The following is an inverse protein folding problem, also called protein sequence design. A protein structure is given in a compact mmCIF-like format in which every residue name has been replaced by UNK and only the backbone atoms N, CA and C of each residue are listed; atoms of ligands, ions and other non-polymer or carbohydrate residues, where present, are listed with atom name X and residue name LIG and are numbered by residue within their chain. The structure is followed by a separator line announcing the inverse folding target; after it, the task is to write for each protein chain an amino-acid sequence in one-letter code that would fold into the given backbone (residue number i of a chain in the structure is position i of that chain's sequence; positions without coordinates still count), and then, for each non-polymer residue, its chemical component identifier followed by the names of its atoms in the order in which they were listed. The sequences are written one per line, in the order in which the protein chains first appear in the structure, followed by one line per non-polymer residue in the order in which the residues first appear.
data_IF_307783723545
#
_entry.id   IF_307783723545
#
_cell.length_a   1.000
_cell.length_b   1.000
_cell.length_c   1.000
_cell.angle_alpha   90.00
_cell.angle_beta   90.00
_cell.angle_gamma   90.00
#
_symmetry.space_group_name_H-M   'P 1'
#
loop_
_entity.id
_entity.type
_entity.pdbx_description
1 polymer ?
#
# COMPACT_ATOMS: atom_id res chain seq x y z
N UNK A 1 35.61 27.20 39.07
CA UNK A 1 36.00 27.14 38.17
C UNK A 1 35.04 26.70 37.18
N UNK A 2 34.20 26.87 36.44
CA UNK A 2 32.95 27.14 35.89
C UNK A 2 32.80 26.15 34.69
N UNK A 3 32.01 24.90 35.29
CA UNK A 3 31.97 23.85 34.27
C UNK A 3 30.54 24.39 33.31
N UNK A 4 30.89 25.19 31.82
CA UNK A 4 29.30 25.73 30.85
C UNK A 4 29.01 24.32 30.34
N UNK A 5 27.61 23.77 30.86
CA UNK A 5 26.97 22.67 29.69
C UNK A 5 26.87 23.43 28.61
N UNK A 6 27.56 23.10 27.73
CA UNK A 6 26.36 23.63 26.47
C UNK A 6 25.43 22.84 26.26
N UNK A 7 24.34 23.18 26.14
CA UNK A 7 23.45 22.64 26.21
C UNK A 7 22.68 23.34 24.63
N UNK A 8 23.19 21.97 23.89
CA UNK A 8 22.73 21.81 22.08
C UNK A 8 21.24 22.44 22.16
N UNK A 9 21.02 23.63 22.34
CA UNK A 9 19.36 23.98 21.55
C UNK A 9 19.14 23.24 19.98
N UNK A 10 18.56 22.20 20.26
CA UNK A 10 17.85 22.37 19.02
C UNK A 10 17.19 23.43 18.48
N UNK A 11 17.91 24.47 17.44
CA UNK A 11 16.95 25.43 16.89
C UNK A 11 15.60 24.40 16.71
N UNK A 12 14.96 24.99 16.97
CA UNK A 12 13.51 24.59 16.40
C UNK A 12 13.58 25.30 14.62
N UNK A 13 13.59 24.70 13.83
CA UNK A 13 14.15 24.64 12.37
C UNK A 13 12.43 25.46 12.08
N UNK A 14 12.28 26.60 11.56
CA UNK A 14 10.83 27.21 11.18
C UNK A 14 10.16 26.39 9.69
N UNK A 15 8.85 26.11 9.94
CA UNK A 15 8.22 25.34 9.52
C UNK A 15 8.64 25.52 8.41
N UNK A 16 8.58 25.06 6.71
CA UNK A 16 8.68 25.32 5.37
C UNK A 16 7.21 26.06 5.35
N UNK A 17 7.34 27.23 4.85
CA UNK A 17 5.96 27.47 4.57
C UNK A 17 4.81 26.98 3.33
N UNK A 18 5.71 26.51 2.52
CA UNK A 18 4.71 26.00 1.41
C UNK A 18 4.56 24.22 1.98
N UNK A 19 4.77 23.65 3.20
CA UNK A 19 4.67 22.16 3.46
C UNK A 19 3.36 21.70 2.90
N UNK A 20 2.13 22.83 3.38
CA UNK A 20 0.92 21.63 3.18
C UNK A 20 1.03 21.87 1.59
N UNK A 21 0.74 22.71 1.23
CA UNK A 21 0.80 22.60 -0.33
C UNK A 21 1.51 21.21 -1.00
N UNK A 22 2.60 21.16 -0.47
CA UNK A 22 4.00 19.97 -1.12
C UNK A 22 3.34 18.41 -0.78
N UNK A 23 2.81 18.90 0.46
CA UNK A 23 1.95 17.58 1.00
C UNK A 23 0.42 17.36 0.26
N UNK A 24 -0.07 18.35 -0.53
CA UNK A 24 -1.63 18.15 -1.26
C UNK A 24 -1.03 17.79 -2.49
N UNK A 25 0.54 17.96 -3.50
CA UNK A 25 1.47 17.83 -4.81
C UNK A 25 1.56 16.47 -4.33
N UNK A 26 2.19 16.02 -3.15
CA UNK A 26 3.02 14.48 -2.83
C UNK A 26 1.45 13.19 -3.00
N UNK A 27 0.42 14.09 -2.46
CA UNK A 27 -0.70 13.41 -1.83
C UNK A 27 -1.23 13.36 -3.29
N UNK A 28 -1.42 13.92 -4.15
CA UNK A 28 -2.23 13.86 -5.56
C UNK A 28 -1.40 12.57 -6.19
N UNK A 29 -0.03 12.50 -5.98
CA UNK A 29 0.87 11.60 -7.48
C UNK A 29 0.33 10.59 -6.30
N UNK A 30 0.75 10.23 -5.20
CA UNK A 30 0.15 8.97 -4.77
C UNK A 30 -1.10 8.24 -4.94
N UNK A 31 -2.00 9.51 -4.96
CA UNK A 31 -3.11 9.28 -5.41
C UNK A 31 -3.44 8.58 -6.83
N UNK A 32 -2.45 9.10 -7.49
CA UNK A 32 -2.30 8.70 -8.87
C UNK A 32 -1.94 7.40 -9.03
N UNK A 33 -0.86 7.19 -8.15
CA UNK A 33 -0.46 5.67 -7.78
C UNK A 33 -1.35 4.41 -7.32
N UNK A 34 -2.14 4.89 -6.71
CA UNK A 34 -3.25 3.84 -6.28
C UNK A 34 -4.41 3.58 -7.29
N UNK A 35 -4.93 4.82 -8.05
CA UNK A 35 -5.88 4.60 -8.75
C UNK A 35 -5.42 4.09 -10.15
N UNK A 36 -3.88 4.08 -10.50
CA UNK A 36 -4.05 3.40 -11.53
C UNK A 36 -3.84 1.93 -11.50
N UNK A 37 -3.73 0.89 -10.36
CA UNK A 37 -4.05 -0.46 -9.67
C UNK A 37 -5.27 -0.45 -9.74
N UNK A 38 -6.08 0.36 -9.44
CA UNK A 38 -7.57 -0.01 -9.40
C UNK A 38 -8.19 -0.15 -10.63
N UNK A 39 -8.44 0.87 -11.49
CA UNK A 39 -8.73 1.57 -13.21
C UNK A 39 -8.11 0.61 -13.62
N UNK A 40 -6.66 -0.35 -13.73
CA UNK A 40 -6.64 -1.01 -14.47
C UNK A 40 -7.21 -1.98 -14.48
N UNK A 41 -7.54 -2.91 -13.04
CA UNK A 41 -8.10 -4.17 -12.79
C UNK A 41 -9.70 -3.89 -13.59
N UNK A 42 -10.12 -2.81 -13.73
CA UNK A 42 -11.39 -2.49 -14.09
C UNK A 42 -11.18 -2.99 -15.59
N UNK A 43 -10.34 -2.05 -16.17
CA UNK A 43 -10.31 -2.01 -17.92
C UNK A 43 -9.49 -3.40 -18.15
N UNK A 44 -9.11 -4.75 -17.47
CA UNK A 44 -8.57 -5.62 -18.09
C UNK A 44 -9.11 -6.56 -19.23
N UNK A 45 -10.64 -6.68 -18.98
CA UNK A 45 -11.53 -7.31 -20.16
C UNK A 45 -11.43 -6.87 -20.98
N UNK A 46 -11.78 -5.74 -21.46
CA UNK A 46 -11.70 -5.20 -22.56
C UNK A 46 -10.04 -4.51 -23.39
N UNK A 47 -8.93 -4.91 -22.49
CA UNK A 47 -7.40 -4.81 -23.06
C UNK A 47 -7.44 -6.35 -23.66
N UNK A 48 -7.55 -7.56 -22.97
CA UNK A 48 -7.97 -8.35 -23.47
C UNK A 48 -8.58 -8.98 -24.96
N UNK A 49 -10.14 -8.64 -24.79
CA UNK A 49 -10.51 -8.31 -26.07
C UNK A 49 -9.78 -7.69 -26.97
N UNK A 50 -9.29 -6.44 -26.72
CA UNK A 50 -9.07 -5.32 -28.01
C UNK A 50 -7.32 -5.77 -28.71
N UNK A 51 -7.02 -6.33 -27.92
CA UNK A 51 -5.13 -6.48 -27.77
C UNK A 51 -5.14 -8.30 -28.10
N UNK A 52 -5.90 -8.87 -27.93
CA UNK A 52 -5.41 -10.39 -28.22
C UNK A 52 -4.88 -10.95 -27.04
N UNK A 53 -5.08 -10.39 -25.63
CA UNK A 53 -4.33 -10.95 -24.54
C UNK A 53 -4.71 -12.49 -24.06
N UNK A 54 -3.65 -13.43 -23.93
CA UNK A 54 -4.15 -14.66 -23.55
C UNK A 54 -4.42 -14.27 -22.00
N UNK A 55 -5.18 -15.19 -20.70
CA UNK A 55 -4.96 -15.11 -19.61
C UNK A 55 -3.72 -14.88 -18.97
N UNK A 56 -2.77 -15.59 -19.30
CA UNK A 56 -1.53 -14.83 -18.74
C UNK A 56 -1.07 -13.98 -18.69
N UNK A 57 -1.26 -13.21 -19.72
CA UNK A 57 -1.12 -11.64 -20.48
C UNK A 57 -1.65 -11.07 -19.10
N UNK A 58 -2.96 -10.97 -19.32
CA UNK A 58 -3.72 -10.37 -18.57
C UNK A 58 -3.34 -9.91 -16.77
N UNK A 59 -3.05 -11.49 -16.45
CA UNK A 59 -2.73 -11.39 -14.89
C UNK A 59 -1.29 -10.77 -14.61
N UNK A 60 -0.66 -10.85 -15.61
CA UNK A 60 1.00 -9.79 -15.62
C UNK A 60 0.66 -8.77 -15.93
N UNK A 61 -0.12 -7.77 -16.52
CA UNK A 61 -0.34 -6.74 -16.50
C UNK A 61 -0.56 -6.05 -15.16
N UNK A 62 -1.11 -7.07 -14.20
CA UNK A 62 -1.71 -6.25 -12.83
C UNK A 62 -0.20 -6.84 -11.61
N UNK A 63 0.30 -8.03 -12.34
CA UNK A 63 1.20 -8.51 -11.63
C UNK A 63 2.34 -8.34 -11.23
N UNK A 64 2.96 -7.77 -12.70
CA UNK A 64 4.10 -7.30 -13.26
C UNK A 64 4.35 -5.96 -12.77
N UNK A 65 2.76 -5.21 -12.48
CA UNK A 65 3.55 -3.89 -11.69
C UNK A 65 3.69 -4.06 -9.91
N UNK A 66 2.76 -4.76 -9.78
CA UNK A 66 2.70 -4.91 -8.46
C UNK A 66 4.40 -5.90 -7.76
N UNK A 67 4.82 -6.43 -8.47
CA UNK A 67 5.81 -6.95 -8.57
C UNK A 67 6.99 -5.91 -8.19
N UNK A 68 7.18 -5.74 -9.68
CA UNK A 68 8.67 -4.08 -9.51
C UNK A 68 8.16 -3.47 -8.58
N UNK A 69 6.93 -2.94 -8.40
CA UNK A 69 6.31 -1.95 -7.52
C UNK A 69 7.01 -2.15 -6.00
N UNK A 70 6.16 -3.61 -5.30
CA UNK A 70 7.41 -3.65 -4.05
C UNK A 70 8.05 -4.14 -3.88
N UNK A 71 9.05 -4.91 -4.55
CA UNK A 71 10.05 -5.31 -5.20
C UNK A 71 11.25 -3.88 -4.89
N UNK A 72 11.19 -3.05 -5.10
CA UNK A 72 12.00 -1.89 -5.56
C UNK A 72 11.46 -0.94 -4.22
N UNK A 73 10.99 -0.86 -3.67
CA UNK A 73 10.48 0.09 -2.71
C UNK A 73 11.62 0.39 -1.42
N UNK A 74 12.25 -0.72 -1.03
CA UNK A 74 13.61 -0.60 -0.06
C UNK A 74 14.49 0.47 -1.07
N UNK A 75 14.77 -0.03 -2.07
CA UNK A 75 15.66 0.62 -3.19
C UNK A 75 15.60 1.76 -3.34
N UNK A 76 13.90 2.45 -3.82
CA UNK A 76 13.32 3.73 -3.42
C UNK A 76 13.65 4.17 -2.57
N UNK A 77 13.44 3.94 -1.27
CA UNK A 77 13.37 4.48 -0.50
C UNK A 77 15.17 5.08 0.01
N UNK A 78 15.72 3.94 -0.21
CA UNK A 78 17.17 4.46 0.12
C UNK A 78 18.28 5.11 -0.70
N UNK A 79 17.53 5.16 -2.18
CA UNK A 79 17.88 5.97 -2.58
C UNK A 79 17.39 7.56 -2.72
N UNK A 80 16.37 7.76 -2.47
CA UNK A 80 15.92 8.89 -1.59
C UNK A 80 16.97 9.50 -0.77
N UNK A 81 17.23 8.39 0.76
CA UNK A 81 18.42 9.47 1.27
C UNK A 81 19.85 9.19 0.37
N UNK A 82 19.95 8.94 0.01
CA UNK A 82 21.59 8.28 -1.10
C UNK A 82 21.90 10.11 -1.61
N UNK A 83 20.76 10.67 -2.69
CA UNK A 83 20.64 11.18 -3.86
C UNK A 83 19.79 12.41 -3.55
N UNK A 84 19.02 12.36 -2.24
CA UNK A 84 17.84 12.91 -2.57
C UNK A 84 16.57 13.23 -2.58
N UNK A 85 15.29 13.07 -1.57
CA UNK A 85 14.52 12.38 -2.07
C UNK A 85 13.34 13.44 -3.26
N UNK A 86 14.02 14.91 -3.64
CA UNK A 86 13.23 15.56 -4.27
C UNK A 86 13.56 15.12 -5.79
N UNK A 87 14.98 14.69 -5.88
CA UNK A 87 15.74 14.33 -7.13
C UNK A 87 14.90 12.93 -7.24
N UNK A 88 14.49 11.71 -6.09
CA UNK A 88 14.00 10.64 -6.56
C UNK A 88 12.71 10.96 -6.44
N UNK A 89 11.79 11.69 -5.71
CA UNK A 89 10.56 12.01 -6.32
C UNK A 89 10.02 12.21 -7.79
N UNK A 90 11.08 12.74 -8.49
CA UNK A 90 10.85 13.74 -9.84
C UNK A 90 11.40 12.44 -10.69
N UNK A 91 12.00 11.83 -10.36
CA UNK A 91 12.73 10.78 -11.35
C UNK A 91 11.82 9.78 -11.65
N UNK A 92 11.07 9.48 -10.48
CA UNK A 92 9.97 8.18 -10.32
C UNK A 92 8.94 8.77 -10.86
N UNK A 93 8.26 10.23 -11.01
CA UNK A 93 7.45 10.50 -11.86
C UNK A 93 7.38 10.15 -13.01
N UNK A 94 9.08 10.96 -13.27
CA UNK A 94 9.17 11.02 -14.92
C UNK A 94 9.25 9.36 -15.29
N UNK A 95 9.47 8.29 -14.68
CA UNK A 95 9.95 7.55 -15.13
C UNK A 95 7.81 6.76 -15.25
N UNK A 96 7.23 6.68 -14.29
CA UNK A 96 6.08 6.69 -14.38
C UNK A 96 5.19 6.95 -15.05
N UNK A 97 5.36 8.30 -15.77
CA UNK A 97 4.40 9.27 -16.56
C UNK A 97 4.55 8.74 -17.69
N UNK A 98 6.31 8.16 -18.33
CA UNK A 98 6.60 8.29 -19.66
C UNK A 98 6.00 6.78 -19.64
N UNK A 99 6.12 5.72 -18.38
CA UNK A 99 5.65 4.07 -19.04
C UNK A 99 3.99 4.31 -19.01
N UNK A 100 3.30 5.23 -18.38
CA UNK A 100 2.01 5.37 -18.67
C UNK A 100 1.60 5.52 -20.14
N UNK A 101 2.71 6.63 -20.77
CA UNK A 101 2.19 6.89 -22.12
C UNK A 101 2.58 5.95 -23.02
N UNK A 102 3.79 4.96 -22.17
CA UNK A 102 3.81 3.96 -23.15
C UNK A 102 3.04 2.89 -23.52
N UNK A 103 1.58 2.42 -21.77
CA UNK A 103 1.14 1.79 -22.10
C UNK A 103 0.04 1.71 -22.91
N UNK A 104 -0.47 3.25 -22.43
CA UNK A 104 -1.87 4.01 -23.09
C UNK A 104 -1.43 3.72 -24.81
N UNK A 105 -0.46 3.71 -25.76
CA UNK A 105 -0.25 3.22 -26.86
C UNK A 105 0.27 2.02 -27.18
N UNK A 106 0.51 0.76 -26.39
CA UNK A 106 0.08 -0.44 -26.57
C UNK A 106 -0.64 -1.13 -27.10
N UNK A 107 0.23 -1.70 -28.07
CA UNK A 107 -0.55 -2.37 -29.45
C UNK A 107 -0.40 -3.77 -29.24
N UNK A 108 0.13 -4.55 -28.20
CA UNK A 108 -0.08 -5.89 -27.66
C UNK A 108 0.76 -6.03 -26.49
N UNK A 109 1.06 -7.27 -26.01
CA UNK A 109 1.28 -7.68 -24.42
C UNK A 109 2.57 -7.19 -24.50
N UNK A 110 3.70 -7.28 -25.42
CA UNK A 110 5.08 -6.92 -24.86
C UNK A 110 5.19 -5.59 -24.62
N UNK A 111 4.25 -4.72 -25.17
CA UNK A 111 4.82 -3.13 -25.01
C UNK A 111 3.76 -3.38 -23.90
N UNK A 112 3.01 -3.16 -23.59
CA UNK A 112 1.81 -3.13 -22.55
C UNK A 112 2.86 -3.70 -21.16
N UNK A 113 3.15 -5.09 -21.12
CA UNK A 113 3.93 -5.50 -19.68
C UNK A 113 5.05 -4.94 -19.29
N UNK A 114 5.97 -4.76 -20.35
CA UNK A 114 7.22 -3.88 -20.45
C UNK A 114 6.86 -2.72 -19.75
N UNK A 115 5.81 -1.70 -20.29
CA UNK A 115 5.54 -0.46 -19.73
C UNK A 115 4.66 -0.41 -18.18
N UNK A 116 4.05 -1.50 -17.84
CA UNK A 116 3.51 -2.36 -16.47
C UNK A 116 4.70 -2.19 -15.58
N UNK A 117 5.72 -2.79 -15.86
CA UNK A 117 6.86 -3.24 -14.83
C UNK A 117 7.67 -2.07 -14.75
N UNK A 118 7.30 -0.64 -15.61
CA UNK A 118 8.47 -0.09 -15.67
C UNK A 118 7.74 1.09 -14.80
N UNK A 119 5.90 1.08 -14.74
CA UNK A 119 5.75 2.31 -13.75
C UNK A 119 5.68 1.30 -12.60
N UNK A 120 5.44 0.22 -12.25
CA UNK A 120 6.05 -0.36 -10.90
C UNK A 120 7.26 0.09 -10.30
N UNK A 121 8.23 0.03 -11.37
CA UNK A 121 9.71 0.63 -11.01
C UNK A 121 9.84 2.53 -10.66
N UNK A 122 8.71 2.93 -11.32
CA UNK A 122 8.66 4.82 -11.20
C UNK A 122 7.78 4.81 -9.73
N UNK A 123 7.06 3.87 -9.52
CA UNK A 123 5.98 3.83 -8.34
C UNK A 123 6.99 3.69 -7.05
N UNK A 124 7.85 2.67 -7.14
CA UNK A 124 8.38 2.36 -5.93
C UNK A 124 9.88 3.63 -5.59
N UNK A 125 10.28 4.21 -6.40
CA UNK A 125 10.79 5.68 -6.28
C UNK A 125 9.76 6.60 -5.68
N UNK A 126 8.77 6.77 -6.66
CA UNK A 126 8.12 7.80 -5.61
C UNK A 126 7.75 7.90 -4.45
N UNK A 127 6.51 6.64 -4.17
CA UNK A 127 5.96 6.13 -3.35
C UNK A 127 7.23 6.78 -1.82
N UNK A 128 7.77 6.03 -1.88
CA UNK A 128 8.29 5.98 -0.13
C UNK A 128 9.51 7.34 -0.12
N UNK A 129 10.07 7.85 -1.37
CA UNK A 129 10.45 9.14 -1.22
C UNK A 129 9.90 10.19 -1.28
N UNK A 130 7.98 10.14 -1.32
CA UNK A 130 7.23 11.09 -1.23
C UNK A 130 6.95 11.02 0.12
N UNK A 131 6.65 9.62 0.89
CA UNK A 131 6.56 9.40 2.21
C UNK A 131 7.81 10.07 3.14
N UNK A 132 8.96 9.63 2.29
CA UNK A 132 10.19 10.68 3.86
C UNK A 132 10.15 12.07 3.71
N UNK A 133 9.69 12.75 2.32
CA UNK A 133 9.57 13.88 2.30
C UNK A 133 8.59 14.59 3.46
N UNK A 134 7.41 13.84 3.13
CA UNK A 134 6.26 14.15 4.10
C UNK A 134 6.33 14.24 5.83
N UNK A 135 7.16 12.99 5.78
CA UNK A 135 7.92 12.79 7.31
C UNK A 135 9.15 14.07 7.90
N UNK A 136 9.64 14.49 6.82
CA UNK A 136 11.14 15.57 6.94
C UNK A 136 10.22 16.76 6.93
N UNK A 137 9.33 17.45 6.30
CA UNK A 137 8.33 18.89 6.81
C UNK A 137 7.97 18.98 7.62
N UNK A 138 6.90 17.93 8.83
CA UNK A 138 6.17 17.73 9.79
C UNK A 138 6.82 17.46 10.76
N UNK A 139 6.73 17.91 12.15
CA UNK A 139 6.98 17.64 13.19
C UNK A 139 5.77 17.35 14.24
N UNK A 140 6.05 16.49 15.14
CA UNK A 140 4.78 16.54 16.14
C UNK A 140 3.47 16.16 15.93
N UNK A 141 2.31 17.11 16.37
CA UNK A 141 1.06 16.56 15.68
C UNK A 141 0.57 17.60 14.23
N UNK A 142 1.31 17.90 13.96
CA UNK A 142 1.50 18.37 12.52
C UNK A 142 1.63 16.84 11.60
N UNK A 143 2.98 16.32 12.03
CA UNK A 143 3.07 14.85 11.24
C UNK A 143 1.83 13.87 11.34
N UNK A 144 1.65 13.80 12.27
CA UNK A 144 0.34 13.19 13.03
C UNK A 144 -1.01 13.44 11.81
N UNK A 145 -1.17 14.82 11.72
CA UNK A 145 -2.44 15.43 10.42
C UNK A 145 -1.89 14.75 9.50
N UNK A 146 -0.80 15.42 8.53
CA UNK A 146 0.02 14.98 7.49
C UNK A 146 0.04 13.75 7.06
N UNK A 147 0.10 12.61 7.87
CA UNK A 147 0.12 10.96 7.96
C UNK A 147 -1.27 10.66 7.76
N UNK A 148 -2.06 11.24 8.68
CA UNK A 148 -3.86 11.18 8.56
C UNK A 148 -4.10 11.33 7.11
N UNK A 149 -3.25 12.72 6.43
CA UNK A 149 -4.17 12.64 5.01
C UNK A 149 -3.65 12.20 4.34
N UNK A 150 -2.37 11.60 4.39
CA UNK A 150 -1.40 10.94 3.25
C UNK A 150 -2.23 9.19 2.99
N UNK A 151 -2.47 8.90 4.50
CA UNK A 151 -3.16 7.05 4.73
C UNK A 151 -4.99 7.38 4.13
N UNK A 152 -5.51 8.69 4.39
CA UNK A 152 -6.81 9.20 3.64
C UNK A 152 -6.93 8.37 2.26
N UNK A 153 -5.86 9.03 1.49
CA UNK A 153 -5.86 8.76 0.12
C UNK A 153 -5.54 7.49 -0.09
N UNK A 154 -4.59 6.33 0.36
CA UNK A 154 -4.71 4.95 0.30
C UNK A 154 -5.80 4.38 0.45
N UNK A 155 -7.06 4.66 1.40
CA UNK A 155 -8.19 4.29 1.11
C UNK A 155 -9.46 4.63 0.47
N UNK A 156 -9.31 5.69 0.35
CA UNK A 156 -10.50 6.22 -0.43
C UNK A 156 -9.93 6.04 -2.01
N UNK A 157 -8.70 6.10 -2.43
CA UNK A 157 -7.84 6.48 -3.82
C UNK A 157 -8.32 4.92 -4.30
N UNK A 158 -8.78 3.69 -3.68
CA UNK A 158 -9.33 2.43 -4.16
C UNK A 158 -10.81 2.76 -4.70
N UNK A 159 -11.52 3.06 -3.90
CA UNK A 159 -12.78 2.91 -4.07
C UNK A 159 -13.03 4.07 -5.36
N UNK A 160 -12.49 5.21 -5.34
CA UNK A 160 -12.33 6.27 -6.16
C UNK A 160 -11.87 5.83 -7.76
N UNK A 161 -11.33 4.74 -7.79
CA UNK A 161 -10.39 3.74 -8.97
C UNK A 161 -11.60 2.73 -9.33
N UNK A 162 -12.11 2.50 -8.68
CA UNK A 162 -13.11 1.70 -9.33
C UNK A 162 -14.24 2.39 -9.86
N UNK A 163 -14.88 3.77 -9.43
CA UNK A 163 -15.59 4.48 -10.20
C UNK A 163 -14.79 5.09 -11.30
N UNK A 164 -14.01 5.73 -11.22
CA UNK A 164 -13.21 5.93 -12.27
C UNK A 164 -12.33 5.29 -13.36
N UNK A 165 -12.22 3.98 -12.96
CA UNK A 165 -12.62 2.69 -14.30
C UNK A 165 -13.62 2.46 -14.90
N UNK A 166 -14.67 2.36 -14.43
CA UNK A 166 -15.71 1.82 -14.90
C UNK A 166 -16.19 3.06 -15.81
N UNK A 167 -15.58 4.82 -15.42
CA UNK A 167 -16.51 5.71 -16.24
C UNK A 167 -15.28 5.61 -17.81
N UNK A 168 -14.26 5.53 -17.52
CA UNK A 168 -13.19 5.85 -18.21
C UNK A 168 -13.12 4.80 -18.91
N UNK A 169 -13.37 3.43 -18.68
CA UNK A 169 -13.53 2.52 -19.77
C UNK A 169 -14.42 2.27 -20.93
N UNK A 170 -15.88 2.24 -19.83
CA UNK A 170 -17.14 2.76 -20.68
C UNK A 170 -16.86 4.32 -21.95
N UNK A 171 -16.03 5.09 -21.46
CA UNK A 171 -15.84 6.07 -22.11
C UNK A 171 -15.33 6.16 -23.29
N UNK A 172 -13.90 6.83 -23.33
CA UNK A 172 -12.98 6.50 -24.39
C UNK A 172 -12.38 5.57 -24.74
N UNK A 173 -12.58 4.62 -23.69
CA UNK A 173 -11.59 3.01 -23.88
C UNK A 173 -10.60 3.08 -23.09
N UNK A 174 -10.14 2.02 -22.99
CA UNK A 174 -9.21 1.65 -21.72
C UNK A 174 -8.01 2.16 -21.69
N UNK A 175 -7.33 2.84 -22.87
CA UNK A 175 -5.51 3.25 -23.04
C UNK A 175 -5.94 4.51 -22.44
N UNK A 176 -7.58 5.09 -22.29
CA UNK A 176 -7.37 6.45 -21.25
C UNK A 176 -7.25 6.10 -19.87
N UNK A 177 -7.37 5.30 -19.56
CA UNK A 177 -6.71 4.48 -18.03
C UNK A 177 -5.75 4.87 -17.98
N UNK A 178 -4.15 4.38 -19.05
CA UNK A 178 -3.21 5.06 -18.89
C UNK A 178 -2.76 6.52 -19.04
N UNK A 179 -3.57 6.69 -20.39
CA UNK A 179 -3.83 8.46 -20.81
C UNK A 179 -3.89 9.75 -19.50
N UNK A 180 -4.60 9.83 -18.71
CA UNK A 180 -5.30 10.20 -17.81
C UNK A 180 -4.22 10.31 -16.83
N UNK A 181 -2.85 9.52 -16.65
CA UNK A 181 -1.51 10.09 -15.77
C UNK A 181 -1.14 10.59 -16.43
N UNK A 182 -0.64 10.91 -17.70
CA UNK A 182 0.04 11.72 -19.00
C UNK A 182 -0.02 13.37 -18.45
N UNK A 183 -1.14 13.58 -18.64
CA UNK A 183 -0.91 15.82 -18.05
C UNK A 183 -0.96 15.67 -16.51
N UNK A 184 -1.69 14.64 -15.58
CA UNK A 184 -1.86 15.09 -13.99
C UNK A 184 -0.04 14.54 -13.85
N UNK A 185 1.00 13.61 -14.66
CA UNK A 185 1.88 13.56 -14.40
C UNK A 185 2.89 14.25 -14.51
N UNK A 186 2.63 15.03 -16.03
CA UNK A 186 2.96 16.53 -16.19
C UNK A 186 2.96 17.57 -15.73
N UNK A 187 1.60 18.16 -14.77
CA UNK A 187 1.41 19.07 -13.89
C UNK A 187 2.05 18.91 -12.68
N UNK A 188 2.18 17.45 -11.83
CA UNK A 188 2.76 17.27 -10.82
C UNK A 188 4.52 17.21 -10.91
N UNK A 189 4.95 17.07 -11.94
CA UNK A 189 6.03 17.67 -11.91
C UNK A 189 6.62 18.51 -12.01
N UNK A 190 6.14 19.90 -12.83
CA UNK A 190 6.24 20.87 -13.07
C UNK A 190 6.05 21.63 -11.58
N UNK A 191 5.09 21.40 -10.73
CA UNK A 191 5.09 21.79 -9.53
C UNK A 191 5.68 21.50 -8.35
N UNK A 192 6.28 19.84 -8.53
CA UNK A 192 6.65 19.36 -7.39
C UNK A 192 8.36 20.01 -7.56
N UNK A 193 9.04 20.02 -8.88
CA UNK A 193 10.27 20.54 -9.08
C UNK A 193 10.25 22.22 -8.75
N UNK A 194 9.18 22.78 -8.89
CA UNK A 194 9.41 24.36 -8.04
C UNK A 194 8.97 24.46 -6.60
N UNK A 195 8.29 23.91 -6.16
CA UNK A 195 7.73 23.67 -5.07
C UNK A 195 8.74 23.10 -4.00
N UNK A 196 8.94 21.53 -4.42
CA UNK A 196 9.39 20.88 -2.57
C UNK A 196 10.93 21.34 -2.77
N UNK A 197 11.22 21.30 -1.02
CA UNK A 197 12.44 21.88 -1.05
C UNK A 197 13.47 21.21 -1.35
N UNK A 198 14.65 22.00 -1.43
CA UNK A 198 15.90 20.96 -1.26
C UNK A 198 16.41 20.72 -0.08
N UNK A 199 15.71 18.92 0.79
CA UNK A 199 16.05 19.01 1.52
C UNK A 199 17.89 18.39 1.70
N UNK A 200 18.08 18.34 2.73
CA UNK A 200 19.67 17.89 2.90
C UNK A 200 19.40 16.38 2.54
N UNK A 201 20.85 15.39 2.29
CA UNK A 201 20.72 13.92 1.90
C UNK A 201 21.08 14.12 3.58
N UNK A 202 19.84 12.65 3.35
CA UNK A 202 19.91 11.69 4.81
C UNK A 202 21.24 10.69 5.21
N UNK A 203 21.21 10.13 4.19
CA UNK A 203 22.76 9.77 4.25
C UNK A 203 23.50 9.88 3.34
N UNK A 204 24.85 9.56 3.49
CA UNK A 204 25.99 9.43 2.84
C UNK A 204 26.55 7.76 2.38
N UNK A 205 27.02 8.03 1.46
CA UNK A 205 28.22 6.90 1.29
C UNK A 205 27.71 6.31 0.13
N UNK A 206 28.11 4.84 -0.85
CA UNK A 206 27.72 4.34 -1.99
C UNK A 206 26.13 3.89 -1.49
N UNK A 207 25.55 3.49 -2.82
CA UNK A 207 24.56 2.46 -2.56
C UNK A 207 24.90 0.91 -3.20
N UNK A 208 24.83 0.36 -2.24
CA UNK A 208 24.88 -1.36 -1.64
C UNK A 208 24.37 -2.63 -3.34
N UNK A 209 24.61 -2.42 -4.15
CA UNK A 209 23.94 -2.84 -5.12
C UNK A 209 23.61 -4.28 -4.74
N UNK A 210 24.12 -4.96 -4.43
CA UNK A 210 24.41 -6.43 -4.00
C UNK A 210 23.27 -6.80 -3.47
N UNK A 211 23.05 -5.90 -2.40
CA UNK A 211 22.20 -5.98 -1.29
C UNK A 211 20.85 -5.26 -1.62
N UNK A 212 20.71 -4.40 -2.77
CA UNK A 212 19.43 -4.37 -2.92
C UNK A 212 18.89 -4.93 -4.29
N UNK A 213 19.88 -5.67 -5.36
CA UNK A 213 19.83 -7.42 -6.09
C UNK A 213 19.27 -8.40 -5.12
N UNK A 214 19.65 -8.52 -3.87
CA UNK A 214 19.38 -9.26 -3.27
C UNK A 214 17.88 -9.30 -2.65
N UNK A 215 17.45 -8.02 -1.47
CA UNK A 215 16.38 -7.89 -1.19
C UNK A 215 15.49 -7.29 -2.31
N UNK A 216 15.55 -6.90 -3.24
CA UNK A 216 14.73 -7.14 -4.63
C UNK A 216 14.26 -8.09 -5.42
N UNK A 217 15.06 -9.03 -5.36
CA UNK A 217 15.20 -10.24 -5.93
C UNK A 217 14.10 -11.41 -4.55
N UNK A 218 14.55 -11.43 -3.28
CA UNK A 218 14.24 -11.98 -2.40
C UNK A 218 12.49 -11.73 -2.22
N UNK A 219 12.17 -10.04 -2.61
CA UNK A 219 11.21 -9.53 -2.44
C UNK A 219 10.16 -10.21 -3.26
N UNK A 220 10.81 -10.01 -5.03
CA UNK A 220 10.14 -10.51 -5.98
C UNK A 220 9.37 -11.79 -5.82
N UNK A 221 10.68 -13.10 -5.09
CA UNK A 221 10.36 -14.05 -5.32
C UNK A 221 8.89 -14.14 -4.46
N UNK A 222 8.96 -13.32 -3.20
CA UNK A 222 8.17 -14.03 -2.00
C UNK A 222 6.60 -13.18 -2.59
N UNK A 223 6.38 -12.23 -3.44
CA UNK A 223 5.42 -11.28 -3.75
C UNK A 223 4.31 -12.41 -4.92
N UNK A 224 5.53 -12.75 -5.92
CA UNK A 224 4.98 -13.96 -7.00
C UNK A 224 4.98 -15.28 -6.22
N UNK A 225 5.51 -15.64 -5.14
CA UNK A 225 5.18 -17.34 -4.24
C UNK A 225 3.43 -16.92 -3.96
N UNK A 226 3.29 -15.75 -3.05
CA UNK A 226 1.92 -15.20 -2.40
C UNK A 226 0.63 -15.46 -3.76
N UNK A 227 0.88 -14.71 -4.94
CA UNK A 227 0.07 -14.78 -6.34
C UNK A 227 0.08 -16.28 -6.36
N UNK A 228 0.95 -16.89 -6.62
CA UNK A 228 0.59 -18.34 -7.03
C UNK A 228 -0.03 -19.09 -5.84
N UNK A 229 0.51 -18.85 -4.74
CA UNK A 229 -0.05 -19.89 -3.57
C UNK A 229 -1.64 -19.33 -3.39
N UNK A 230 -2.26 -18.07 -4.12
CA UNK A 230 -3.79 -18.13 -4.56
C UNK A 230 -4.10 -18.47 -5.18
N UNK A 231 -3.64 -18.69 -6.67
CA UNK A 231 -4.18 -19.49 -7.54
C UNK A 231 -3.74 -21.01 -7.99
N UNK A 232 -3.19 -21.01 -7.39
CA UNK A 232 -2.10 -23.20 -7.42
C UNK A 232 -2.34 -23.85 -6.26
N UNK A 233 -2.87 -23.20 -5.03
CA UNK A 233 -3.30 -23.67 -3.79
C UNK A 233 -1.62 -23.54 -2.73
N UNK A 234 -1.78 -22.86 -1.82
CA UNK A 234 -0.18 -22.88 -1.01
C UNK A 234 0.51 -23.98 -0.72
N UNK A 235 -0.23 -25.29 -1.14
CA UNK A 235 0.70 -26.52 -1.07
C UNK A 235 1.34 -27.10 -1.98
N UNK A 236 1.58 -26.09 -3.12
CA UNK A 236 2.02 -26.17 -4.70
C UNK A 236 3.27 -26.49 -4.47
N UNK A 237 3.67 -27.45 -5.06
CA UNK A 237 5.50 -27.64 -4.60
C UNK A 237 6.24 -26.36 -4.81
N UNK A 238 5.65 -25.37 -6.61
CA UNK A 238 6.49 -24.32 -7.00
C UNK A 238 6.22 -23.18 -6.25
N UNK A 239 4.82 -23.58 -5.17
CA UNK A 239 4.90 -22.10 -4.78
C UNK A 239 5.65 -21.89 -3.17
N UNK A 240 5.50 -23.84 -2.50
CA UNK A 240 6.76 -23.96 -1.68
C UNK A 240 8.09 -23.70 -2.03
N UNK A 241 8.65 -23.79 -3.03
CA UNK A 241 10.00 -23.62 -3.41
C UNK A 241 10.26 -22.26 -3.77
N UNK A 242 9.08 -21.19 -4.35
CA UNK A 242 9.20 -20.18 -4.14
C UNK A 242 9.04 -19.15 -3.00
N UNK A 243 8.76 -20.18 -1.84
CA UNK A 243 8.54 -19.12 -0.42
C UNK A 243 9.98 -19.79 0.02
N UNK A 244 10.71 -20.81 -0.47
CA UNK A 244 11.59 -21.39 0.49
C UNK A 244 12.57 -20.28 -0.32
N UNK A 245 13.00 -20.23 -1.62
CA UNK A 245 13.92 -19.48 -2.06
C UNK A 245 13.64 -17.80 -1.92
N UNK A 246 12.46 -17.18 -1.76
CA UNK A 246 12.36 -16.20 -0.68
C UNK A 246 13.15 -16.04 0.37
N UNK A 247 12.94 -16.59 1.18
CA UNK A 247 13.21 -16.87 2.43
C UNK A 247 15.41 -17.35 2.54
N UNK A 248 15.90 -18.07 1.51
CA UNK A 248 16.92 -18.11 1.36
C UNK A 248 17.68 -17.07 0.82
N UNK A 249 17.04 -15.90 0.06
CA UNK A 249 16.87 -14.75 -0.69
C UNK A 249 17.43 -13.77 0.83
N UNK A 250 16.50 -13.67 1.94
CA UNK A 250 16.42 -12.74 2.60
C UNK A 250 17.27 -13.30 4.21
N UNK A 251 17.76 -14.74 3.97
CA UNK A 251 18.84 -14.95 4.77
C UNK A 251 20.03 -14.53 4.01
N UNK A 252 20.70 -14.49 3.06
CA UNK A 252 21.62 -14.56 1.97
C UNK A 252 22.06 -12.37 2.02
N UNK A 253 20.36 -11.92 2.07
CA UNK A 253 20.93 -10.57 2.36
C UNK A 253 20.76 -10.15 3.55
N UNK A 254 20.49 -10.62 4.59
CA UNK A 254 21.04 -10.28 6.37
C UNK A 254 22.52 -10.50 6.44
N UNK A 255 22.84 -11.81 5.88
CA UNK A 255 24.13 -12.31 5.87
C UNK A 255 25.13 -10.89 5.11
N UNK A 256 24.99 -10.67 3.94
CA UNK A 256 25.36 -9.71 3.19
C UNK A 256 25.46 -8.72 4.05
N UNK A 257 24.31 -7.69 4.62
CA UNK A 257 23.95 -6.52 5.43
C UNK A 257 24.74 -6.50 6.31
N UNK A 258 25.39 -7.71 7.29
CA UNK A 258 25.78 -7.39 8.19
C UNK A 258 27.69 -7.67 8.39
N UNK A 259 28.03 -7.86 6.82
CA UNK A 259 29.36 -7.96 6.08
C UNK A 259 30.01 -6.60 5.36
N UNK A 260 28.95 -6.12 4.49
CA UNK A 260 29.09 -4.98 4.10
C UNK A 260 29.78 -3.69 5.03
N UNK A 261 30.43 -3.23 4.65
CA UNK A 261 30.96 -1.16 5.06
C UNK A 261 29.81 -0.47 5.08
N UNK A 262 28.90 -0.58 3.93
CA UNK A 262 27.84 0.64 3.51
C UNK A 262 26.88 0.05 3.46
N UNK A 263 25.92 -0.65 4.44
CA UNK A 263 24.54 -1.54 4.31
C UNK A 263 23.65 -0.64 3.52
N UNK A 264 23.27 -1.76 2.83
CA UNK A 264 21.96 -1.02 2.58
C UNK A 264 20.87 -0.25 3.71
N UNK A 265 20.51 -0.84 4.63
CA UNK A 265 19.94 -0.89 6.10
C UNK A 265 20.42 -1.18 7.27
N UNK A 266 20.50 -0.44 8.10
CA UNK A 266 20.92 -1.22 9.64
C UNK A 266 19.65 -2.34 10.05
N UNK A 267 19.80 -3.27 9.79
CA UNK A 267 18.91 -4.38 10.25
C UNK A 267 18.53 -4.41 12.16
N UNK A 268 18.81 -3.51 12.31
CA UNK A 268 18.76 -3.83 13.82
C UNK A 268 17.26 -2.51 13.76
N UNK A 269 17.08 -2.07 12.60
CA UNK A 269 15.92 -1.16 12.41
C UNK A 269 14.45 -2.16 12.59
N UNK A 270 14.39 -3.42 12.25
CA UNK A 270 13.53 -4.29 11.93
C UNK A 270 13.68 -5.15 13.32
N UNK A 271 14.56 -4.69 14.31
CA UNK A 271 14.24 -4.88 15.98
C UNK A 271 13.69 -3.88 16.73
N UNK A 272 13.78 -2.61 16.09
CA UNK A 272 12.84 -2.07 16.90
C UNK A 272 11.41 -1.86 16.87
N UNK A 273 11.02 -2.41 18.34
CA UNK A 273 9.48 -2.49 18.79
C UNK A 273 8.36 -1.71 18.08
N UNK A 274 9.13 -0.29 17.97
CA UNK A 274 7.68 0.78 17.23
C UNK A 274 8.24 0.45 15.71
N UNK A 275 8.85 0.05 15.09
CA UNK A 275 8.97 -0.40 13.54
C UNK A 275 8.07 -1.73 13.36
N UNK A 276 8.44 -2.55 14.49
CA UNK A 276 7.22 -4.02 13.92
C UNK A 276 6.58 -3.88 14.13
N UNK A 277 6.19 -2.85 15.01
CA UNK A 277 4.75 -2.73 15.35
C UNK A 277 3.79 -2.16 14.43
N UNK A 278 4.58 -1.31 13.35
CA UNK A 278 4.04 -0.33 12.83
C UNK A 278 3.80 -1.51 11.24
N UNK A 279 4.93 -2.13 10.95
CA UNK A 279 5.07 -3.32 9.94
C UNK A 279 4.03 -4.08 9.78
N UNK A 280 3.47 -4.12 11.40
CA UNK A 280 2.50 -5.92 11.23
C UNK A 280 1.49 -5.14 11.28
N UNK A 281 1.17 -4.07 11.60
CA UNK A 281 -0.14 -3.14 11.25
C UNK A 281 -0.46 -2.95 10.33
N UNK A 282 0.28 -2.35 9.55
CA UNK A 282 -0.01 -1.89 8.41
C UNK A 282 -0.11 -2.72 6.82
N UNK A 283 0.38 -4.79 7.25
CA UNK A 283 0.19 -5.67 6.32
C UNK A 283 -1.21 -6.23 6.81
N UNK A 284 -1.54 -6.17 8.37
CA UNK A 284 -2.90 -6.24 8.35
C UNK A 284 -3.81 -5.54 8.23
N UNK A 285 -3.66 -4.17 7.86
CA UNK A 285 -4.60 -3.36 7.47
C UNK A 285 -4.68 -3.63 6.12
N UNK A 286 -3.34 -3.48 5.23
CA UNK A 286 -3.76 -3.63 4.01
C UNK A 286 -4.17 -4.92 3.34
N UNK A 287 -4.12 -6.32 4.14
CA UNK A 287 -4.60 -8.11 3.65
C UNK A 287 -6.04 -7.26 3.74
N UNK A 288 -6.76 -6.59 5.56
CA UNK A 288 -8.04 -6.55 5.40
C UNK A 288 -8.65 -5.49 4.44
N UNK A 289 -7.93 -4.86 4.00
CA UNK A 289 -8.74 -3.84 3.33
C UNK A 289 -8.92 -4.50 2.14
N UNK A 290 -8.42 -5.11 1.36
CA UNK A 290 -7.88 -6.66 0.22
C UNK A 290 -9.28 -6.94 -0.06
N UNK A 291 -9.38 -7.61 1.31
CA UNK A 291 -10.68 -8.32 1.73
C UNK A 291 -11.99 -7.46 1.76
N UNK A 292 -11.98 -6.48 2.23
CA UNK A 292 -13.51 -5.31 2.14
C UNK A 292 -13.70 -5.28 0.68
N UNK A 293 -12.67 -4.98 -0.38
CA UNK A 293 -13.05 -4.70 -1.55
C UNK A 293 -13.55 -5.94 -2.29
N UNK A 294 -12.62 -6.84 -2.32
CA UNK A 294 -12.80 -8.03 -2.57
C UNK A 294 -13.96 -8.90 -2.33
N UNK A 295 -14.35 -9.16 -1.10
CA UNK A 295 -15.11 -10.24 -0.88
C UNK A 295 -16.85 -9.04 -1.10
N UNK A 296 -16.64 -7.66 -0.72
CA UNK A 296 -17.89 -6.64 -0.65
C UNK A 296 -18.16 -6.75 -2.29
N UNK A 297 -17.36 -6.12 -3.22
CA UNK A 297 -17.74 -6.44 -4.32
C UNK A 297 -18.05 -7.80 -4.93
N UNK A 298 -17.61 -8.56 -4.72
CA UNK A 298 -17.69 -9.88 -5.43
C UNK A 298 -19.51 -10.32 -4.88
N UNK A 299 -19.70 -10.22 -3.93
CA UNK A 299 -20.48 -10.48 -3.38
C UNK A 299 -21.87 -9.42 -3.78
N UNK A 300 -21.64 -8.11 -4.09
CA UNK A 300 -22.59 -6.94 -4.45
C UNK A 300 -22.77 -7.48 -6.39
N UNK A 301 -21.70 -7.81 -6.62
CA UNK A 301 -21.87 -8.34 -8.27
C UNK A 301 -22.68 -9.59 -8.69
N UNK A 302 -21.80 -10.75 -7.71
CA UNK A 302 -22.11 -12.02 -8.22
C UNK A 302 -23.86 -13.01 -7.01
N UNK A 303 -23.81 -12.10 -5.88
CA UNK A 303 -24.83 -13.09 -5.12
C UNK A 303 -25.96 -11.62 -5.04
N UNK A 304 -26.17 -10.15 -5.40
CA UNK A 304 -27.05 -9.56 -5.34
C UNK A 304 -27.33 -8.66 -7.02
N UNK A 305 -26.14 -9.47 -7.61
CA UNK A 305 -26.46 -9.25 -9.26
C UNK A 305 -26.42 -7.40 -9.63
N UNK A 306 -25.82 -6.77 -8.79
CA UNK A 306 -25.45 -5.60 -9.12
C UNK A 306 -24.55 -5.26 -10.16
N UNK A 307 -24.53 -4.61 -11.04
CA UNK A 307 -23.47 -4.05 -12.26
C UNK A 307 -22.29 -3.48 -11.59
N UNK A 308 -21.44 -3.19 -12.65
CA UNK A 308 -20.02 -2.91 -12.31
C UNK A 308 -19.94 -1.57 -11.04
N UNK A 309 -20.74 -0.89 -12.05
CA UNK A 309 -21.06 0.89 -11.48
C UNK A 309 -21.69 1.25 -10.96
N UNK A 310 -22.60 0.48 -10.34
CA UNK A 310 -23.53 0.56 -8.95
C UNK A 310 -22.66 0.03 -7.40
N UNK A 311 -22.21 -1.56 -7.81
CA UNK A 311 -20.99 -1.55 -7.12
C UNK A 311 -20.20 -0.62 -6.68
N UNK A 312 -19.42 0.08 -7.46
CA UNK A 312 -18.68 1.08 -7.32
C UNK A 312 -19.31 2.75 -6.66
N UNK A 313 -20.32 3.08 -6.82
CA UNK A 313 -21.21 4.02 -5.96
C UNK A 313 -21.80 3.58 -4.68
N UNK A 314 -22.32 2.06 -4.56
CA UNK A 314 -22.29 1.52 -2.99
C UNK A 314 -20.70 1.47 -2.57
N UNK A 315 -19.42 1.76 -2.86
CA UNK A 315 -18.43 1.33 -2.59
C UNK A 315 -18.04 2.94 -1.62
N UNK A 316 -18.86 4.42 -2.64
CA UNK A 316 -18.51 5.59 -1.99
C UNK A 316 -18.87 6.13 -0.60
N UNK A 317 -19.21 5.34 0.18
CA UNK A 317 -19.46 5.62 1.55
C UNK A 317 -18.22 5.05 1.92
N UNK A 318 -17.71 3.67 1.72
CA UNK A 318 -16.66 2.98 2.36
C UNK A 318 -15.31 4.08 2.04
N UNK A 319 -15.52 4.61 0.87
CA UNK A 319 -14.09 5.28 0.70
C UNK A 319 -14.18 6.59 1.84
N UNK A 320 -15.28 7.58 1.64
CA UNK A 320 -15.44 8.52 2.75
C UNK A 320 -15.46 8.21 3.94
N UNK A 321 -15.92 6.93 4.58
CA UNK A 321 -15.99 6.85 5.77
C UNK A 321 -14.76 6.14 6.15
N UNK A 322 -13.74 5.62 5.39
CA UNK A 322 -12.03 5.56 5.52
C UNK A 322 -11.35 6.54 5.01
N UNK A 323 -11.58 7.54 4.66
CA UNK A 323 -10.88 9.11 4.39
C UNK A 323 -10.65 9.82 5.95
N UNK A 324 -12.31 10.10 6.31
CA UNK A 324 -12.94 10.50 7.40
C UNK A 324 -12.35 10.01 8.97
N UNK A 325 -12.43 8.76 9.00
CA UNK A 325 -11.36 8.08 10.17
C UNK A 325 -10.29 8.08 10.07
N UNK A 326 -9.40 8.17 8.77
CA UNK A 326 -7.99 8.14 9.10
C UNK A 326 -7.83 9.47 9.62
N UNK A 327 -8.24 10.48 8.81
CA UNK A 327 -8.22 12.11 9.15
C UNK A 327 -8.46 12.38 10.57
N UNK A 328 -9.47 11.81 11.06
CA UNK A 328 -9.96 11.75 12.59
C UNK A 328 -8.63 10.94 13.44
N UNK A 329 -8.20 9.89 13.07
CA UNK A 329 -7.26 8.91 13.60
C UNK A 329 -5.98 10.08 13.57
N UNK A 330 -5.18 10.79 12.49
CA UNK A 330 -4.30 11.79 12.90
C UNK A 330 -4.45 12.61 14.12
N UNK A 331 -5.69 13.53 13.77
CA UNK A 331 -5.98 13.93 15.10
C UNK A 331 -5.92 13.58 16.41
N UNK A 332 -6.48 12.07 16.58
CA UNK A 332 -6.76 11.63 18.34
C UNK A 332 -5.63 10.99 18.48
N UNK A 333 -4.86 10.42 17.76
CA UNK A 333 -3.43 9.48 17.87
C UNK A 333 -2.65 10.29 19.31
N UNK A 334 -2.20 11.49 19.29
CA UNK A 334 -1.38 12.22 19.91
C UNK A 334 -2.38 12.16 21.19
N UNK A 335 -3.35 12.41 21.74
CA UNK A 335 -4.32 12.38 22.60
C UNK A 335 -4.15 10.87 23.89
N UNK A 336 -4.86 9.69 22.74
CA UNK A 336 -4.60 8.56 23.30
C UNK A 336 -3.81 7.02 23.23
N UNK A 337 -3.04 7.76 22.30
CA UNK A 337 -1.63 6.80 21.94
C UNK A 337 -1.94 5.83 20.87
N UNK A 338 -1.13 5.19 20.20
CA UNK A 338 -0.79 4.35 19.35
C UNK A 338 -2.07 3.05 19.13
N UNK A 339 -1.54 2.70 20.38
CA UNK A 339 -2.27 1.15 21.28
C UNK A 339 -3.38 0.93 21.26
N UNK A 340 -3.95 2.11 21.90
CA UNK A 340 -5.27 2.21 22.04
C UNK A 340 -6.22 2.36 20.75
N UNK A 341 -5.97 3.14 19.67
CA UNK A 341 -6.33 3.47 18.66
C UNK A 341 -6.27 2.32 17.73
N UNK A 342 -5.06 1.53 17.53
CA UNK A 342 -4.90 0.15 16.94
C UNK A 342 -5.80 -0.56 17.04
N UNK A 343 -6.01 -1.03 18.35
CA UNK A 343 -7.04 -2.14 19.27
C UNK A 343 -8.40 -1.76 19.44
N UNK A 344 -8.81 -0.15 19.18
CA UNK A 344 -10.21 -0.08 18.98
C UNK A 344 -10.25 -0.29 17.47
N UNK A 345 -9.51 -0.06 16.47
CA UNK A 345 -9.67 0.75 15.13
C UNK A 345 -9.70 -1.07 14.47
N UNK A 346 -9.16 -2.01 15.58
CA UNK A 346 -9.25 -3.21 14.49
C UNK A 346 -10.69 -4.18 15.49
N UNK A 347 -10.99 -4.07 16.40
CA UNK A 347 -12.37 -3.98 17.24
C UNK A 347 -13.17 -3.82 16.06
N UNK A 348 -12.77 -2.32 16.07
CA UNK A 348 -13.84 -1.41 14.72
C UNK A 348 -14.54 -2.35 13.55
N UNK A 349 -13.28 -2.90 13.19
CA UNK A 349 -13.08 -3.79 11.71
C UNK A 349 -13.75 -4.78 11.96
N UNK A 350 -13.45 -5.73 12.87
CA UNK A 350 -14.00 -6.98 13.38
C UNK A 350 -15.35 -6.73 13.38
N UNK A 351 -16.03 -5.96 14.33
CA UNK A 351 -17.31 -5.81 14.15
C UNK A 351 -17.88 -5.13 12.86
N UNK A 352 -17.13 -4.84 12.00
CA UNK A 352 -17.58 -4.25 10.32
C UNK A 352 -17.90 -5.41 9.77
N UNK A 353 -16.95 -6.59 9.68
CA UNK A 353 -16.91 -8.04 8.74
C UNK A 353 -17.83 -8.99 9.66
N UNK A 354 -18.38 -8.72 11.10
CA UNK A 354 -19.56 -9.57 11.70
C UNK A 354 -21.12 -9.21 10.60
N UNK A 355 -21.05 -7.97 10.38
CA UNK A 355 -22.16 -7.76 10.09
C UNK A 355 -22.95 -8.07 9.04
N UNK A 356 -22.42 -8.20 7.65
CA UNK A 356 -22.99 -9.24 6.57
C UNK A 356 -23.10 -10.55 7.18
N UNK A 357 -22.72 -11.47 7.84
CA UNK A 357 -22.71 -12.34 8.23
C UNK A 357 -23.83 -12.66 9.15
N UNK A 358 -24.23 -11.81 9.87
CA UNK A 358 -25.30 -11.51 10.67
C UNK A 358 -26.95 -11.50 9.80
N UNK A 359 -26.67 -10.15 9.08
CA UNK A 359 -27.72 -9.93 7.89
C UNK A 359 -27.26 -10.01 6.57
N UNK A 360 -28.43 -10.43 5.83
CA UNK A 360 -28.19 -10.58 4.50
C UNK A 360 -28.43 -9.25 3.84
N UNK A 361 -28.00 -8.79 2.79
CA UNK A 361 -28.28 -8.12 1.50
C UNK A 361 -27.40 -6.88 1.65
N UNK A 362 -28.10 -6.36 0.43
CA UNK A 362 -26.74 -4.94 -0.12
C UNK A 362 -26.49 -3.68 1.41
N UNK A 363 -27.58 -3.65 1.85
CA UNK A 363 -27.75 -2.37 2.49
C UNK A 363 -26.30 -2.84 4.03
N UNK A 364 -26.82 -4.51 4.37
CA UNK A 364 -25.96 -5.12 5.24
C UNK A 364 -24.95 -5.07 5.02
N UNK A 365 -24.09 -5.69 3.64
CA UNK A 365 -23.06 -5.75 3.01
C UNK A 365 -21.80 -3.82 3.22
N UNK A 366 -22.78 -3.11 2.38
CA UNK A 366 -22.08 -1.67 2.41
C UNK A 366 -21.96 -1.20 3.69
N UNK A 367 -23.02 -1.40 4.89
CA UNK A 367 -22.77 -0.85 5.83
C UNK A 367 -21.25 -1.69 6.89
N UNK A 368 -21.79 -2.55 6.83
CA UNK A 368 -20.40 -4.02 7.49
C UNK A 368 -18.96 -3.73 7.08
N UNK A 369 -19.17 -3.21 5.46
CA UNK A 369 -18.10 -2.75 4.50
C UNK A 369 -17.16 -1.66 5.14
N UNK A 370 -18.34 -0.37 5.43
CA UNK A 370 -17.93 0.18 5.47
C UNK A 370 -17.74 1.08 6.73
N UNK A 371 -17.97 -0.25 8.23
CA UNK A 371 -17.43 -0.01 9.79
C UNK A 371 -16.12 -0.16 9.24
N UNK A 372 -15.98 -1.39 9.09
CA UNK A 372 -14.58 -2.63 8.95
C UNK A 372 -13.75 -1.53 8.25
N UNK A 373 -13.80 -0.69 6.85
CA UNK A 373 -13.01 0.40 6.23
C UNK A 373 -12.68 1.49 7.43
N UNK A 374 -13.48 2.10 8.22
CA UNK A 374 -13.28 2.97 8.93
C UNK A 374 -12.47 3.04 10.15
N UNK A 375 -12.08 1.13 10.59
CA UNK A 375 -11.23 0.85 11.48
C UNK A 375 -9.88 1.15 10.95
N UNK A 376 -9.90 0.44 9.43
CA UNK A 376 -8.87 0.10 8.42
C UNK A 376 -8.22 1.18 8.36
N UNK A 377 -8.57 2.83 7.63
CA UNK A 377 -8.14 4.09 8.11
C UNK A 377 -8.01 4.58 9.08
N UNK A 378 -8.34 4.29 10.22
CA UNK A 378 -7.63 4.81 11.44
C UNK A 378 -6.34 3.51 11.41
N UNK A 379 -5.96 2.43 11.29
CA UNK A 379 -4.77 1.76 10.98
C UNK A 379 -3.78 2.26 10.61
N UNK A 380 -4.15 2.43 8.55
CA UNK A 380 -3.22 2.87 8.20
C UNK A 380 -2.27 4.16 8.70
N UNK A 381 -3.05 5.21 9.44
CA UNK A 381 -2.50 6.13 10.41
C UNK A 381 -1.54 5.76 11.39
N UNK A 382 -2.13 4.73 11.94
CA UNK A 382 -1.84 4.41 13.07
C UNK A 382 0.13 3.16 13.07
N UNK A 383 -0.49 2.47 11.71
CA UNK A 383 1.10 2.02 11.23
C UNK A 383 2.28 3.15 10.96
N UNK A 384 1.97 4.06 10.26
CA UNK A 384 2.63 4.98 9.12
C UNK A 384 3.40 5.49 10.53
N UNK A 385 2.54 6.44 11.64
CA UNK A 385 3.10 7.19 12.86
C UNK A 385 3.71 6.38 13.65
N UNK A 386 3.48 4.77 13.97
CA UNK A 386 4.12 4.48 14.80
C UNK A 386 5.69 3.91 14.07
N UNK A 387 5.61 3.26 12.91
CA UNK A 387 6.64 2.90 12.24
C UNK A 387 8.32 4.50 12.23
N UNK A 388 7.49 5.13 11.73
CA UNK A 388 8.20 6.63 11.59
C UNK A 388 8.05 7.16 12.31
N UNK A 389 7.42 7.38 13.63
CA UNK A 389 7.39 8.41 14.82
C UNK A 389 8.82 8.74 15.52
N UNK A 390 9.70 7.26 15.58
CA UNK A 390 10.98 7.51 16.29
C UNK A 390 12.19 7.54 15.71
N UNK A 391 11.77 7.70 14.07
CA UNK A 391 12.71 7.79 13.60
C UNK A 391 13.53 9.02 12.91
N UNK A 392 15.23 8.64 13.29
CA UNK A 392 15.73 9.54 12.19
C UNK A 392 15.90 9.98 11.48
N UNK A 393 15.65 11.10 11.19
CA UNK A 393 15.60 11.76 9.90
C UNK A 393 16.80 10.89 8.61
N UNK A 394 17.76 10.45 8.65
CA UNK A 394 18.81 9.71 7.80
C UNK A 394 18.03 8.37 7.73
N UNK A 395 17.22 7.67 8.42
CA UNK A 395 16.61 6.50 8.29
C UNK A 395 15.08 6.50 7.78
N UNK A 396 14.26 7.87 6.98
CA UNK A 396 13.36 8.04 7.29
C UNK A 396 13.01 7.31 5.29
N UNK A 397 13.72 7.56 4.80
CA UNK A 397 13.39 7.08 3.26
C UNK A 397 13.36 5.23 3.08
N UNK A 398 14.58 4.52 4.06
CA UNK A 398 14.78 3.38 4.31
C UNK A 398 13.39 3.04 5.24
N UNK A 399 12.77 3.40 6.00
CA UNK A 399 11.76 3.07 6.96
C UNK A 399 10.33 3.17 6.03
N UNK A 400 10.58 4.05 5.44
CA UNK A 400 9.24 4.54 4.45
C UNK A 400 9.23 3.11 3.40
N UNK A 401 10.55 2.91 3.05
CA UNK A 401 10.63 1.91 1.93
C UNK A 401 10.45 0.22 2.11
N UNK A 402 10.21 -0.09 4.03
CA UNK A 402 10.15 -0.98 4.71
C UNK A 402 8.78 -0.90 5.09
N UNK A 403 8.43 -0.11 5.34
CA UNK A 403 6.72 -0.08 5.55
C UNK A 403 5.77 -0.04 4.27
N UNK A 404 6.28 0.80 3.06
CA UNK A 404 5.49 0.61 2.01
C UNK A 404 5.59 -0.62 1.39
N UNK A 405 7.02 -1.63 1.56
CA UNK A 405 7.00 -3.15 1.33
C UNK A 405 6.34 -4.13 1.77
N UNK A 406 6.04 -3.77 3.24
CA UNK A 406 5.09 -4.78 4.06
C UNK A 406 3.46 -4.44 3.53
N UNK A 407 3.15 -3.40 3.19
CA UNK A 407 2.37 -2.31 2.86
C UNK A 407 1.54 -3.69 1.25
N UNK A 408 2.56 -3.99 0.68
CA UNK A 408 2.71 -4.92 -0.69
C UNK A 408 2.57 -6.11 -0.04
N UNK A 409 3.36 -6.68 0.65
CA UNK A 409 3.25 -8.21 1.28
C UNK A 409 1.49 -8.06 1.96
N UNK A 410 1.54 -7.42 2.40
CA UNK A 410 -0.34 -7.48 3.01
C UNK A 410 -0.93 -7.56 2.06
N UNK A 411 -0.68 -6.68 0.82
CA UNK A 411 -2.00 -6.75 -0.64
C UNK A 411 -1.96 -8.07 -0.68
N UNK A 412 -0.92 -8.85 -0.97
CA UNK A 412 -0.45 -9.66 -1.40
C UNK A 412 -1.14 -10.91 -0.93
N UNK A 413 -0.82 -10.94 0.08
CA UNK A 413 -1.70 -11.83 1.39
C UNK A 413 -2.80 -12.00 1.63
N UNK A 414 -3.65 -10.77 1.58
CA UNK A 414 -5.18 -10.38 1.62
C UNK A 414 -5.42 -10.89 0.06
N UNK A 415 -4.84 -10.37 -0.90
CA UNK A 415 -5.20 -11.16 -2.67
C UNK A 415 -5.30 -12.73 -2.68
N UNK A 416 -3.87 -13.43 -1.85
CA UNK A 416 -3.46 -14.87 -1.84
C UNK A 416 -4.99 -16.05 -1.21
N UNK A 417 -5.36 -14.68 0.13
CA UNK A 417 -5.89 -15.64 1.10
C UNK A 417 -7.85 -15.56 0.49
N UNK A 418 -8.18 -14.11 -0.33
CA UNK A 418 -9.24 -13.70 -0.86
C UNK A 418 -9.59 -15.05 -2.47
N UNK A 419 -8.38 -15.24 -2.98
CA UNK A 419 -8.49 -16.33 -4.49
C UNK A 419 -8.55 -17.64 -3.69
N UNK A 420 -7.85 -18.11 -2.65
CA UNK A 420 -7.62 -19.25 -1.96
C UNK A 420 -9.43 -19.56 -1.22
N UNK A 421 -10.18 -18.40 -0.57
CA UNK A 421 -11.43 -18.84 -0.41
C UNK A 421 -12.12 -18.66 -1.54
N UNK A 422 -12.00 -18.21 -1.86
CA UNK A 422 -12.96 -17.92 -3.96
C UNK A 422 -12.93 -19.24 -4.57
N UNK A 423 -11.98 -19.73 -4.93
CA UNK A 423 -11.76 -21.26 -5.48
C UNK A 423 -12.33 -22.37 -4.28
N UNK A 424 -11.92 -22.21 -3.06
CA UNK A 424 -13.15 -23.34 -2.22
C UNK A 424 -14.35 -23.20 -2.06
N UNK A 425 -14.84 -22.05 -1.80
CA UNK A 425 -16.10 -21.55 -2.04
C UNK A 425 -16.59 -22.34 -3.73
N UNK A 426 -15.96 -21.79 -4.61
CA UNK A 426 -16.32 -22.65 -6.19
C UNK A 426 -16.31 -24.35 -5.87
N UNK A 427 -15.57 -24.82 -5.39
CA UNK A 427 -15.04 -26.45 -5.63
C UNK A 427 -16.02 -26.86 -4.52
N UNK A 428 -16.59 -26.09 -3.35
CA UNK A 428 -17.35 -27.00 -2.49
C UNK A 428 -18.82 -26.98 -2.87
N UNK A 429 -18.94 -25.77 -3.86
CA UNK A 429 -20.25 -25.85 -3.86
C UNK A 429 -21.28 -25.80 -5.68
N UNK A 430 -21.55 -26.62 -6.01
CA UNK A 430 -22.84 -26.68 -7.00
C UNK A 430 -23.93 -26.34 -6.66
N UNK A 431 -24.60 -25.16 -5.92
CA UNK A 431 -25.90 -24.95 -5.46
C UNK A 431 -25.52 -23.56 -5.05
N UNK A 432 -27.20 -22.34 -5.34
CA UNK A 432 -27.04 -21.32 -5.12
C UNK A 432 -27.03 -21.00 -3.10
N UNK A 433 -27.82 -21.76 -2.42
CA UNK A 433 -27.30 -21.73 -1.11
C UNK A 433 -26.22 -21.68 -0.53
N UNK A 434 -25.10 -22.44 -1.16
CA UNK A 434 -24.41 -22.46 -0.69
C UNK A 434 -23.05 -21.68 -1.05
N UNK A 435 -23.05 -21.05 -2.08
CA UNK A 435 -22.21 -19.20 -2.84
C UNK A 435 -22.76 -18.87 -1.03
N UNK A 436 -23.83 -17.99 -0.77
CA UNK A 436 -23.90 -17.87 0.54
C UNK A 436 -23.13 -18.22 1.59
N UNK A 437 -22.95 -19.32 1.80
CA UNK A 437 -22.63 -19.85 2.92
C UNK A 437 -20.70 -19.50 2.64
N UNK A 438 -19.92 -19.63 1.90
CA UNK A 438 -18.81 -18.97 1.51
C UNK A 438 -18.50 -17.74 1.44
N UNK A 439 -19.13 -17.23 1.78
CA UNK A 439 -19.00 -15.83 1.84
C UNK A 439 -19.06 -15.19 3.35
N UNK A 440 -19.59 -15.80 3.80
CA UNK A 440 -20.14 -15.90 5.62
C UNK A 440 -18.80 -16.66 6.21
N UNK A 441 -18.04 -17.56 5.78
CA UNK A 441 -16.68 -18.15 5.84
C UNK A 441 -15.58 -17.10 6.05
N UNK A 442 -15.63 -16.94 5.01
CA UNK A 442 -14.67 -15.16 4.45
C UNK A 442 -14.74 -13.98 5.47
N UNK A 443 -15.99 -13.88 5.40
CA UNK A 443 -15.95 -12.60 6.52
C UNK A 443 -15.70 -12.60 8.03
N UNK A 444 -15.93 -14.28 8.20
CA UNK A 444 -15.80 -14.70 9.82
C UNK A 444 -14.29 -15.01 9.97
N UNK A 445 -13.14 -15.53 8.93
CA UNK A 445 -12.00 -15.65 9.07
C UNK A 445 -11.27 -14.18 8.86
N UNK A 446 -11.97 -13.28 8.46
CA UNK A 446 -11.58 -11.78 8.38
C UNK A 446 -11.81 -11.20 9.80
N UNK A 447 -12.91 -11.24 10.46
CA UNK A 447 -13.55 -11.14 11.77
C UNK A 447 -11.99 -11.64 12.87
N UNK A 448 -11.90 -12.94 12.15
CA UNK A 448 -11.07 -13.52 13.10
C UNK A 448 -9.39 -13.27 13.06
N UNK A 449 -9.29 -12.67 12.38
CA UNK A 449 -7.62 -12.05 11.71
C UNK A 449 -7.91 -10.94 12.10
N UNK A 450 -8.69 -10.16 12.30
CA UNK A 450 -8.83 -8.87 13.13
C UNK A 450 -8.41 -8.83 14.29
N UNK A 451 -9.87 -10.01 15.21
CA UNK A 451 -9.66 -9.85 16.58
C UNK A 451 -8.48 -10.48 17.27
N UNK A 452 -7.78 -11.42 16.38
CA UNK A 452 -6.24 -11.65 16.34
C UNK A 452 -5.12 -11.15 16.43
N UNK A 453 -5.67 -9.73 15.24
CA UNK A 453 -4.19 -8.88 15.38
C UNK A 453 -4.52 -8.06 16.53
N UNK A 454 -6.06 -7.73 16.96
CA UNK A 454 -6.07 -6.87 18.03
C UNK A 454 -5.61 -7.52 19.20
N UNK A 455 -5.35 -7.89 19.73
CA UNK A 455 -4.51 -9.25 21.00
C UNK A 455 -3.28 -8.86 20.56
N UNK A 456 -2.67 -9.03 19.55
CA UNK A 456 -0.85 -8.99 19.39
C UNK A 456 -0.83 -7.72 18.91
N UNK A 457 -1.65 -6.45 18.96
CA UNK A 457 -0.96 -5.14 19.02
C UNK A 457 -1.41 -4.48 20.21
N UNK A 458 -1.70 -5.37 21.44
CA UNK A 458 -1.91 -5.02 22.72
C UNK A 458 -0.41 -5.28 23.19
N UNK A 459 0.02 -6.45 22.87
CA UNK A 459 1.24 -6.58 23.32
C UNK A 459 2.31 -5.95 22.08
N UNK A 460 2.12 -6.00 21.14
CA UNK A 460 3.14 -5.52 20.23
C UNK A 460 3.76 -3.86 20.32
N UNK A 461 2.62 -3.10 20.20
CA UNK A 461 2.78 -1.70 20.26
C UNK A 461 3.37 -1.03 21.43
N UNK A 462 4.02 -0.28 21.56
CA UNK A 462 4.29 0.59 22.71
C UNK A 462 3.80 1.00 23.63
N UNK A 463 3.33 0.80 24.88
CA UNK A 463 2.52 2.11 25.96
C UNK A 463 3.29 3.77 25.42
N UNK A 464 2.20 4.14 25.93
CA UNK A 464 2.51 6.23 26.31
C UNK A 464 3.65 5.99 26.62
N UNK A 465 3.79 5.10 27.74
CA UNK A 465 4.86 5.39 28.79
C UNK A 465 5.98 4.99 28.49
N UNK A 466 6.41 3.69 27.91
CA UNK A 466 7.80 3.67 27.27
C UNK A 466 7.92 4.33 26.25
#
# INVERSE_FOLDING_TARGET
MSDTETAGTHAAQTPHPRRWPVLGLLGLAQLMLILDITVVAIALPHMGAELDLDRAALTWVVSGYALAFGSLMLLGGRTADLFGAKRIVLAGLVLFTAASLAAGLANGAPLLLTARISQGAGAALLSPAALSVVVRLFDGEERNKALGIWSALGGGGAALGVLLGGLITAGPGWAWVFFINVPVGLILLVALARMLPDLPRAATGSLDVPGAALVAAATAALIYALIRAGDHGWLNTLSLVLFAAAAAAYAAFAAWQRRTPAPLMDLRLLGRRPVVAGIFVIAVATALMVGVFFLGSFYLQNHQDHGALMTGVLFLPVALVTMAAATGAGRVLGRHGARVLAVVALAVTAAGFLVPVLWSGTTAMVTGVSIAASGLGALFVVASATALGHVAPHEAGVTSGIVSTFHEFGASVGAAAVSSAAAAGIAAHTGTATAAAGFDDAFLVATGIAAAAAVIALWLIPSRSE
#
